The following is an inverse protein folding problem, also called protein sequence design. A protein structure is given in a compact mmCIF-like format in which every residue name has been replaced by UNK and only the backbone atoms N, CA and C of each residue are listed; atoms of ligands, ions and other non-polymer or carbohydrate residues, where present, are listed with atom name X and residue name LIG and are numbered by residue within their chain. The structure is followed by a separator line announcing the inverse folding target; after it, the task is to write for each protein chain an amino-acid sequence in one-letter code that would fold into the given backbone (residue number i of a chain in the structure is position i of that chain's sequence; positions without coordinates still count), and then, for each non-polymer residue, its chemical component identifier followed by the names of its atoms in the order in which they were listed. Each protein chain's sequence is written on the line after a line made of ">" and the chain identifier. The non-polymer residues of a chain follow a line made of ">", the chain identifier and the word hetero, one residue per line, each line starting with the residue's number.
data_IF_247846197385
#
_entry.id   IF_247846197385
#
_cell.length_a   1.000
_cell.length_b   1.000
_cell.length_c   1.000
_cell.angle_alpha   90.00
_cell.angle_beta   90.00
_cell.angle_gamma   90.00
#
_symmetry.space_group_name_H-M   'P 1'
#
loop_
_entity.id
_entity.type
_entity.pdbx_description
1 polymer ?
#
# COMPACT_ATOMS: atom_id res chain seq x y z
N UNK A 1 -14.56 1.45 -7.98
CA UNK A 1 -14.63 1.30 -6.38
C UNK A 1 -14.55 2.96 -5.79
N UNK A 2 -13.73 3.44 -5.75
CA UNK A 2 -13.49 4.75 -5.03
C UNK A 2 -14.20 5.92 -5.52
N UNK A 3 -14.57 6.23 -6.98
CA UNK A 3 -15.36 6.82 -7.44
C UNK A 3 -16.52 7.30 -7.60
N UNK A 4 -17.02 5.85 -7.18
CA UNK A 4 -18.71 5.56 -6.59
C UNK A 4 -18.73 5.90 -5.15
N UNK A 5 -18.26 5.42 -4.77
CA UNK A 5 -17.82 5.81 -3.30
C UNK A 5 -18.14 7.41 -2.98
N UNK A 6 -16.83 8.31 -3.60
CA UNK A 6 -16.90 9.74 -3.50
C UNK A 6 -18.33 10.00 -3.94
N UNK A 7 -18.51 10.23 -5.03
CA UNK A 7 -19.82 9.90 -5.68
C UNK A 7 -21.04 9.81 -4.61
N UNK A 8 -21.31 8.68 -4.34
CA UNK A 8 -22.40 8.47 -3.42
C UNK A 8 -21.94 9.06 -1.97
N UNK A 9 -21.27 9.69 -1.39
CA UNK A 9 -21.30 10.34 -0.68
C UNK A 9 -21.13 12.17 -0.25
N UNK A 10 -20.59 12.62 -1.66
CA UNK A 10 -21.19 14.16 -2.23
C UNK A 10 -22.54 13.96 -2.36
N UNK A 11 -23.21 13.31 -2.90
CA UNK A 11 -24.63 12.87 -3.54
C UNK A 11 -25.40 12.29 -2.23
N UNK A 12 -25.28 12.55 -1.48
CA UNK A 12 -25.64 11.96 -0.33
C UNK A 12 -26.62 10.42 -0.74
N UNK A 13 -26.10 9.91 -1.50
CA UNK A 13 -26.24 8.95 -1.75
C UNK A 13 -25.99 7.02 -0.98
N UNK A 14 -26.45 6.96 -0.88
CA UNK A 14 -26.46 5.65 0.65
C UNK A 14 -25.99 4.34 -0.27
N UNK A 15 -27.02 3.95 -1.39
CA UNK A 15 -27.27 3.13 -2.63
C UNK A 15 -26.17 2.65 -3.09
N UNK A 16 -25.58 4.32 -3.85
CA UNK A 16 -23.82 3.86 -4.42
C UNK A 16 -22.43 4.07 -3.52
N UNK A 17 -22.92 4.11 -2.33
CA UNK A 17 -21.39 3.82 -1.17
C UNK A 17 -21.63 2.30 -0.83
N UNK A 18 -23.15 1.90 -1.05
CA UNK A 18 -22.84 0.63 -0.13
C UNK A 18 -22.81 -0.60 -2.02
N UNK A 19 -23.27 -0.41 -3.12
CA UNK A 19 -22.50 -0.56 -4.65
C UNK A 19 -21.09 -0.46 -4.27
N UNK A 20 -20.28 0.40 -3.93
CA UNK A 20 -19.12 1.20 -4.26
C UNK A 20 -18.36 -0.22 -3.17
N UNK A 21 -18.87 -0.38 -1.66
CA UNK A 21 -18.35 -1.32 -0.89
C UNK A 21 -18.43 -2.72 -1.24
N UNK A 22 -19.40 -2.98 -2.19
CA UNK A 22 -20.21 -4.32 -2.46
C UNK A 22 -18.88 -4.67 -3.84
N UNK A 23 -19.08 -4.17 -4.21
CA UNK A 23 -17.92 -4.09 -5.35
C UNK A 23 -16.59 -4.25 -4.96
N UNK A 24 -16.01 -3.83 -3.67
CA UNK A 24 -14.42 -4.63 -3.32
C UNK A 24 -14.44 -5.77 -2.95
N UNK A 25 -15.75 -6.80 -2.68
CA UNK A 25 -15.75 -8.14 -2.61
C UNK A 25 -14.37 -8.76 -3.88
N UNK A 26 -14.78 -9.05 -5.19
CA UNK A 26 -13.70 -9.27 -6.21
C UNK A 26 -12.41 -8.93 -5.89
N UNK A 27 -11.97 -7.52 -5.65
CA UNK A 27 -11.25 -6.99 -5.67
C UNK A 27 -10.00 -7.60 -4.40
N UNK A 28 -10.45 -7.94 -3.55
CA UNK A 28 -9.93 -8.26 -2.22
C UNK A 28 -9.27 -9.83 -1.87
N UNK A 29 -10.21 -10.59 -2.88
CA UNK A 29 -10.22 -11.84 -2.95
C UNK A 29 -9.14 -12.45 -3.36
N UNK A 30 -8.26 -13.78 -2.85
CA UNK A 30 -7.19 -14.26 -2.91
C UNK A 30 -7.41 -15.15 -4.34
N UNK A 31 -6.31 -14.94 -5.10
CA UNK A 31 -6.42 -16.01 -6.37
C UNK A 31 -5.25 -17.13 -6.20
N UNK A 32 -5.84 -17.60 -7.52
CA UNK A 32 -4.59 -19.05 -7.75
C UNK A 32 -4.54 -18.99 -9.19
N UNK A 33 -4.89 -18.00 -10.12
CA UNK A 33 -4.07 -17.96 -11.02
C UNK A 33 -4.87 -16.56 -11.70
N UNK A 34 -3.79 -15.90 -12.43
CA UNK A 34 -3.95 -14.66 -13.00
C UNK A 34 -3.39 -13.33 -12.19
N UNK A 35 -4.67 -12.29 -12.15
CA UNK A 35 -4.30 -10.84 -10.75
C UNK A 35 -4.49 -11.25 -9.84
N UNK A 36 -3.62 -10.66 -8.73
CA UNK A 36 -4.62 -10.08 -8.01
C UNK A 36 -3.15 -10.97 -6.57
N UNK A 37 -4.03 -10.95 -5.38
CA UNK A 37 -2.61 -11.56 -4.42
C UNK A 37 -3.02 -12.86 -4.26
N UNK A 38 -1.97 -13.33 -4.72
CA UNK A 38 -1.61 -15.18 -4.56
C UNK A 38 -1.40 -15.88 -2.99
N UNK A 39 -1.71 -17.06 -2.47
CA UNK A 39 -1.23 -17.43 -1.44
C UNK A 39 0.26 -17.57 -0.70
N UNK A 40 0.82 -17.34 -1.59
CA UNK A 40 2.56 -17.05 -1.29
C UNK A 40 3.08 -15.47 -1.01
N UNK A 41 2.12 -14.79 -1.38
CA UNK A 41 2.29 -13.60 -1.03
C UNK A 41 2.54 -12.74 -2.04
N UNK A 42 2.52 -13.21 -3.98
CA UNK A 42 3.06 -12.61 -5.00
C UNK A 42 1.66 -11.88 -5.24
N UNK A 43 1.86 -10.88 -5.62
CA UNK A 43 1.50 -9.71 -6.70
C UNK A 43 1.31 -9.84 -7.71
N UNK A 44 0.12 -10.48 -8.64
CA UNK A 44 0.34 -10.46 -10.30
C UNK A 44 -0.24 -9.74 -10.75
N UNK A 45 0.41 -8.62 -11.78
CA UNK A 45 -0.62 -7.98 -12.58
C UNK A 45 -0.37 -8.30 -14.00
N UNK A 46 -1.35 -8.09 -15.08
CA UNK A 46 -0.75 -8.33 -16.58
C UNK A 46 -0.69 -9.74 -17.00
N UNK A 47 -1.71 -10.01 -16.53
CA UNK A 47 -1.89 -12.11 -16.11
C UNK A 47 -0.64 -12.95 -15.33
N UNK A 48 0.71 -12.37 -15.70
CA UNK A 48 1.90 -12.98 -14.85
C UNK A 48 3.14 -11.84 -14.54
N UNK A 49 2.86 -10.60 -14.51
CA UNK A 49 3.88 -10.26 -14.40
C UNK A 49 3.67 -9.76 -12.49
N UNK A 50 5.37 -10.13 -12.10
CA UNK A 50 5.70 -9.22 -10.69
C UNK A 50 5.05 -8.25 -10.92
N UNK A 51 4.38 -7.15 -9.78
CA UNK A 51 3.56 -6.09 -9.94
C UNK A 51 3.52 -5.41 -8.44
N UNK A 52 4.26 -5.93 -7.95
CA UNK A 52 3.81 -5.47 -6.29
C UNK A 52 4.83 -3.92 -6.09
N UNK A 53 5.57 -3.46 -6.36
CA UNK A 53 6.33 -2.52 -6.75
C UNK A 53 5.44 -1.78 -7.89
N UNK A 54 4.51 -1.58 -8.12
CA UNK A 54 3.79 -0.67 -9.45
C UNK A 54 2.52 -0.70 -9.35
N UNK A 55 1.79 -1.73 -9.98
CA UNK A 55 0.18 -1.75 -9.47
C UNK A 55 -0.22 -2.12 -8.19
N UNK A 56 0.46 -3.00 -7.74
CA UNK A 56 0.22 -3.40 -6.17
C UNK A 56 0.59 -2.47 -5.09
N UNK A 57 1.32 -1.25 -5.84
CA UNK A 57 1.25 0.53 -4.89
C UNK A 57 -0.30 0.97 -5.23
N UNK A 58 -0.92 1.08 -6.63
CA UNK A 58 -1.91 1.86 -6.75
C UNK A 58 -3.15 0.66 -6.46
N UNK A 59 -2.86 -0.64 -6.00
CA UNK A 59 -3.96 -1.47 -5.71
C UNK A 59 -4.49 -0.92 -4.10
N UNK A 60 -3.15 -1.30 -3.50
CA UNK A 60 -3.09 -1.01 -1.64
C UNK A 60 -3.21 0.00 -1.69
N UNK A 61 -2.96 1.35 -1.79
CA UNK A 61 -3.14 2.71 -1.85
C UNK A 61 -4.69 2.89 -2.24
N UNK A 62 -5.11 2.37 -3.06
CA UNK A 62 -6.80 2.26 -3.54
C UNK A 62 -7.66 2.09 -2.33
N UNK A 63 -7.19 0.82 -1.96
CA UNK A 63 -8.06 -0.19 -0.87
C UNK A 63 -7.92 0.64 0.49
N UNK A 64 -6.83 1.10 0.87
CA UNK A 64 -6.10 1.89 2.25
C UNK A 64 -7.29 3.06 1.97
N UNK A 65 -7.40 4.26 1.31
CA UNK A 65 -8.52 4.85 1.14
C UNK A 65 -9.53 4.24 1.85
N UNK A 66 -10.36 3.41 1.17
CA UNK A 66 -11.88 3.17 1.40
C UNK A 66 -11.92 2.64 2.45
N UNK A 67 -10.72 1.55 2.92
CA UNK A 67 -10.96 1.12 4.27
C UNK A 67 -10.90 2.14 5.01
N UNK A 68 -10.38 3.10 5.49
CA UNK A 68 -9.95 4.83 5.83
C UNK A 68 -11.31 5.08 5.69
N UNK A 69 -12.01 5.91 4.68
CA UNK A 69 -13.19 6.54 4.55
C UNK A 69 -14.41 5.59 4.92
N UNK A 70 -14.43 4.32 4.53
CA UNK A 70 -15.76 3.61 5.68
C UNK A 70 -15.35 2.99 6.59
N UNK A 71 -14.56 3.08 7.28
CA UNK A 71 -14.27 2.75 8.80
C UNK A 71 -15.09 3.13 9.64
N UNK A 72 -16.15 2.53 10.81
CA UNK A 72 -16.92 3.11 11.86
C UNK A 72 -18.14 3.38 11.53
N UNK A 73 -18.14 3.84 9.48
CA UNK A 73 -19.60 4.30 8.98
C UNK A 73 -20.50 2.83 8.83
N UNK A 74 -21.49 2.97 8.73
CA UNK A 74 -22.93 1.91 8.48
C UNK A 74 -22.69 1.55 7.09
N UNK A 75 -21.46 1.90 6.36
CA UNK A 75 -20.27 0.95 5.27
C UNK A 75 -19.50 0.53 5.25
N UNK A 76 -18.82 0.12 6.60
CA UNK A 76 -17.29 -0.11 6.72
C UNK A 76 -17.62 -2.01 6.50
N UNK A 77 -16.58 -2.08 5.97
CA UNK A 77 -15.97 -3.19 5.21
C UNK A 77 -15.97 -4.18 6.32
N UNK A 78 -16.77 -5.38 6.14
CA UNK A 78 -17.25 -6.38 6.71
C UNK A 78 -17.03 -7.86 5.87
N UNK A 79 -16.91 -7.88 5.09
CA UNK A 79 -16.62 -9.16 4.29
C UNK A 79 -15.21 -9.72 4.56
N UNK A 80 -15.20 -11.16 4.80
CA UNK A 80 -14.04 -11.78 4.92
C UNK A 80 -13.22 -11.98 4.32
N UNK A 81 -12.98 -11.40 2.94
CA UNK A 81 -11.70 -10.80 1.73
C UNK A 81 -10.76 -9.99 2.09
N UNK A 82 -11.46 -9.13 3.17
CA UNK A 82 -10.74 -8.09 4.15
C UNK A 82 -8.93 -8.12 4.37
N UNK A 83 -9.50 -9.79 5.00
CA UNK A 83 -8.18 -9.83 5.85
C UNK A 83 -6.97 -10.65 4.99
N UNK A 84 -7.52 -10.96 3.72
CA UNK A 84 -6.44 -11.15 2.63
C UNK A 84 -5.91 -9.82 2.13
N UNK A 85 -6.38 -8.94 2.35
CA UNK A 85 -5.74 -7.39 2.30
C UNK A 85 -4.81 -6.86 3.37
N UNK A 86 -5.57 -6.82 4.78
CA UNK A 86 -4.97 -6.87 5.85
C UNK A 86 -3.48 -7.76 5.70
N UNK A 87 -4.16 -8.61 5.84
CA UNK A 87 -2.81 -10.11 6.03
C UNK A 87 -1.59 -10.00 5.17
N UNK A 88 -1.88 -9.19 3.45
CA UNK A 88 -0.63 -8.81 2.74
C UNK A 88 -0.06 -7.63 3.24
N UNK A 89 -0.32 -7.11 3.80
CA UNK A 89 0.78 -5.96 4.09
C UNK A 89 2.56 -6.96 4.42
N UNK A 90 1.45 -7.55 5.61
CA UNK A 90 3.31 -9.16 6.21
C UNK A 90 3.64 -9.44 5.51
N UNK A 91 2.57 -10.68 3.94
CA UNK A 91 3.19 -11.46 3.13
C UNK A 91 3.79 -11.16 2.00
N UNK A 92 2.99 -9.77 1.71
CA UNK A 92 3.49 -9.58 -0.22
C UNK A 92 4.51 -8.23 0.30
N UNK A 93 3.93 -7.02 1.30
CA UNK A 93 4.81 -5.65 0.49
C UNK A 93 5.90 -5.49 1.71
N UNK A 94 5.86 -5.75 2.71
CA UNK A 94 6.85 -5.92 4.33
C UNK A 94 7.88 -6.48 3.63
N UNK A 95 8.41 -7.69 3.21
CA UNK A 95 9.35 -8.05 2.61
C UNK A 95 9.78 -7.86 1.57
N UNK A 96 9.83 -6.89 0.63
CA UNK A 96 9.49 -6.23 -0.31
C UNK A 96 10.28 -4.48 -0.45
N UNK A 97 9.59 -3.98 0.70
CA UNK A 97 10.70 -2.72 1.15
C UNK A 97 11.78 -3.21 2.21
N UNK A 98 12.18 -2.26 1.44
CA UNK A 98 13.53 -1.78 2.61
C UNK A 98 14.63 -0.55 2.67
N UNK A 99 14.58 -0.60 4.00
CA UNK A 99 14.80 0.92 3.87
C UNK A 99 14.46 2.57 3.36
N UNK A 100 13.04 2.16 2.75
CA UNK A 100 12.44 2.98 2.20
C UNK A 100 11.75 2.50 0.60
N UNK A 101 12.91 1.96 -0.12
CA UNK A 101 12.73 1.26 -0.96
C UNK A 101 11.73 0.14 -1.29
N UNK A 102 11.18 0.05 -2.65
CA UNK A 102 10.39 -1.15 -2.95
C UNK A 102 11.34 -1.48 -4.03
N UNK A 103 11.41 -3.32 -3.79
CA UNK A 103 12.59 -3.98 -4.70
C UNK A 103 12.21 -3.59 -6.30
N UNK A 104 12.87 -3.55 -7.16
CA UNK A 104 12.99 -3.36 -8.65
C UNK A 104 12.29 -4.34 -9.55
N UNK A 105 12.91 -5.92 -8.56
CA UNK A 105 12.21 -7.10 -9.25
C UNK A 105 10.86 -7.10 -9.49
N UNK A 106 10.07 -6.52 -8.53
CA UNK A 106 8.17 -6.66 -8.46
C UNK A 106 7.96 -5.27 -9.18
N UNK A 107 8.51 -4.50 -9.92
CA UNK A 107 8.08 -3.29 -10.00
C UNK A 107 7.90 -2.97 -12.14
N UNK A 108 8.09 -4.20 -12.65
CA UNK A 108 7.57 -4.03 -14.05
C UNK A 108 8.23 -2.83 -14.37
N UNK A 109 7.47 -2.70 -15.56
CA UNK A 109 8.14 -1.65 -16.66
C UNK A 109 8.53 -0.14 -15.78
N UNK A 110 7.77 0.35 -14.78
CA UNK A 110 7.94 1.44 -13.78
C UNK A 110 9.18 1.30 -13.71
N UNK A 111 10.25 0.78 -13.37
CA UNK A 111 11.64 1.25 -13.19
C UNK A 111 12.24 1.47 -14.53
N UNK A 112 11.69 1.70 -15.64
CA UNK A 112 11.23 2.86 -17.02
C UNK A 112 11.24 3.73 -16.75
N UNK A 113 10.46 4.37 -15.91
CA UNK A 113 10.30 5.59 -15.41
C UNK A 113 11.25 6.52 -14.62
N UNK A 114 11.73 7.79 -15.02
CA UNK A 114 12.54 8.73 -15.03
C UNK A 114 11.75 9.97 -14.73
N UNK A 115 12.39 11.15 -14.48
CA UNK A 115 12.05 12.16 -15.04
C UNK A 115 11.37 12.48 -16.78
N UNK A 116 10.09 12.82 -16.19
CA UNK A 116 9.06 13.01 -17.93
C UNK A 116 9.63 14.23 -18.63
N UNK A 117 9.13 13.58 -20.01
CA UNK A 117 9.77 14.43 -21.27
C UNK A 117 9.31 15.81 -20.80
N UNK A 118 9.86 17.04 -20.76
CA UNK A 118 9.26 18.07 -20.91
C UNK A 118 8.74 18.85 -18.83
N UNK A 119 9.19 17.83 -18.24
CA UNK A 119 8.87 18.11 -16.95
C UNK A 119 9.25 19.41 -16.63
N UNK A 120 8.85 20.18 -15.77
CA UNK A 120 9.48 22.06 -15.44
C UNK A 120 10.15 21.83 -13.98
N UNK A 121 10.24 22.68 -13.85
CA UNK A 121 11.34 23.07 -12.29
C UNK A 121 10.03 22.14 -11.02
N UNK A 122 11.05 21.29 -10.42
CA UNK A 122 10.44 20.65 -9.13
C UNK A 122 9.88 19.59 -9.60
N UNK A 123 9.74 18.78 -11.00
CA UNK A 123 9.36 17.57 -11.48
C UNK A 123 9.88 16.39 -10.43
N UNK A 124 8.92 15.17 -10.18
CA UNK A 124 9.43 14.22 -9.22
C UNK A 124 10.09 13.79 -10.29
N UNK A 125 10.77 12.92 -9.59
CA UNK A 125 11.55 11.79 -10.67
C UNK A 125 11.32 10.06 -9.93
N UNK A 126 10.60 9.46 -11.09
CA UNK A 126 9.66 8.47 -10.61
C UNK A 126 10.89 7.04 -10.21
N UNK A 127 11.29 6.86 -8.90
CA UNK A 127 12.19 5.92 -8.27
C UNK A 127 11.46 4.83 -7.62
N UNK A 128 12.91 3.31 -7.03
CA UNK A 128 12.31 2.89 -6.07
C UNK A 128 12.01 3.57 -4.94
N UNK A 129 12.77 4.40 -4.20
CA UNK A 129 11.38 5.08 -2.90
C UNK A 129 10.65 5.69 -3.20
N UNK A 130 10.58 6.65 -4.61
CA UNK A 130 9.08 7.01 -4.79
C UNK A 130 7.80 6.01 -4.75
N UNK A 131 8.09 5.02 -5.41
CA UNK A 131 7.24 3.92 -4.95
C UNK A 131 7.37 3.10 -4.10
N UNK A 132 8.36 3.07 -2.59
CA UNK A 132 8.50 2.56 -1.89
C UNK A 132 7.44 3.32 -0.59
N UNK A 133 7.81 4.67 -0.84
CA UNK A 133 7.54 5.61 0.14
C UNK A 133 5.75 5.90 -0.18
N UNK A 134 5.23 5.66 -1.57
CA UNK A 134 4.02 5.37 -1.44
C UNK A 134 3.41 4.35 -0.94
N UNK A 135 4.11 3.01 -0.99
CA UNK A 135 3.58 2.10 -0.40
C UNK A 135 3.45 2.11 1.38
N UNK A 136 4.75 2.67 1.54
CA UNK A 136 4.74 2.96 3.19
C UNK A 136 3.42 3.95 3.86
N UNK A 137 3.04 4.75 2.55
CA UNK A 137 2.05 6.45 3.13
C UNK A 137 0.39 5.35 2.86
N UNK A 138 0.30 4.46 1.83
CA UNK A 138 -1.01 3.80 1.99
C UNK A 138 -0.38 2.62 3.00
N UNK A 139 -0.01 1.72 3.53
CA UNK A 139 0.22 1.17 4.55
C UNK A 139 0.01 1.63 5.62
N UNK A 140 0.41 3.00 6.38
CA UNK A 140 0.18 3.72 7.41
C UNK A 140 -1.78 4.39 7.04
N UNK A 141 -2.16 4.56 5.89
CA UNK A 141 -3.39 5.06 5.74
C UNK A 141 -4.65 3.86 5.81
N UNK A 142 -4.42 2.39 5.57
CA UNK A 142 -4.81 1.24 5.23
C UNK A 142 -4.94 0.84 6.89
N UNK A 143 -3.92 1.12 7.86
CA UNK A 143 -3.65 1.23 9.46
C UNK A 143 -4.94 1.73 9.91
N UNK A 144 -5.88 2.91 9.22
CA UNK A 144 -7.05 3.48 9.91
C UNK A 144 -8.00 2.78 9.91
N UNK A 145 -8.37 2.13 9.18
CA UNK A 145 -8.84 0.52 9.00
C UNK A 145 -8.77 -0.52 9.73
N UNK A 146 -7.78 -1.13 9.98
CA UNK A 146 -7.47 -2.35 10.31
C UNK A 146 -7.92 -2.28 11.94
N UNK A 147 -7.41 -3.31 12.48
CA UNK A 147 -7.78 -3.86 13.65
C UNK A 147 -6.46 -3.41 14.70
N UNK A 148 -6.57 -3.15 15.61
CA UNK A 148 -5.80 -2.58 16.49
C UNK A 148 -4.07 -3.54 16.34
N UNK A 149 -4.17 -4.86 16.36
CA UNK A 149 -2.73 -5.32 16.45
C UNK A 149 -1.98 -5.48 14.72
N UNK A 150 -2.74 -5.31 13.98
CA UNK A 150 -2.47 -5.47 12.79
C UNK A 150 -2.42 -3.41 12.85
N UNK A 151 -2.79 -2.19 12.84
CA UNK A 151 -2.20 -1.33 13.10
C UNK A 151 -0.96 -0.97 13.62
N UNK A 152 -0.92 -1.66 14.83
CA UNK A 152 0.44 -1.38 15.83
C UNK A 152 1.53 -2.12 15.21
N UNK A 153 1.91 -3.01 14.44
CA UNK A 153 2.83 -3.81 14.08
C UNK A 153 2.86 -3.12 12.69
N UNK A 154 1.91 -2.42 11.79
CA UNK A 154 2.30 -1.63 11.01
C UNK A 154 2.67 -0.23 11.17
N UNK A 155 2.58 0.12 12.23
CA UNK A 155 3.11 1.65 12.52
C UNK A 155 4.42 1.38 13.21
N UNK A 156 4.58 0.31 13.81
CA UNK A 156 6.20 -0.14 13.59
C UNK A 156 7.23 -0.64 12.79
N UNK A 157 6.54 -1.14 11.23
CA UNK A 157 7.26 -1.17 10.69
C UNK A 157 7.34 0.25 9.80
N UNK A 158 6.34 0.85 9.52
CA UNK A 158 6.36 2.14 9.53
C UNK A 158 7.08 3.43 10.02
N UNK A 159 7.41 3.29 11.13
CA UNK A 159 8.38 4.03 11.65
C UNK A 159 10.13 3.47 11.52
N UNK A 160 10.33 1.90 11.24
CA UNK A 160 11.38 1.44 11.25
C UNK A 160 11.68 1.57 9.77
N UNK A 161 10.77 1.96 8.97
CA UNK A 161 11.58 2.32 7.08
C UNK A 161 11.65 4.03 7.25
N UNK A 162 10.84 4.66 7.79
CA UNK A 162 10.72 5.79 8.36
C UNK A 162 13.00 6.28 8.91
N UNK A 163 12.79 5.92 9.55
CA UNK A 163 13.86 5.86 10.38
C UNK A 163 15.68 5.67 9.44
N UNK A 164 15.30 4.13 8.84
CA UNK A 164 16.51 3.95 8.22
C UNK A 164 16.45 4.57 6.94
N UNK A 165 15.97 5.20 6.05
CA UNK A 165 15.89 5.52 5.08
C UNK A 165 16.57 6.77 5.31
N UNK A 166 17.88 7.21 5.06
CA UNK A 166 18.76 7.95 5.40
C UNK A 166 19.41 8.49 3.75
N UNK A 167 18.94 8.16 2.56
CA UNK A 167 19.15 8.06 1.69
C UNK A 167 18.36 9.42 1.25
N UNK A 168 17.20 8.56 1.13
CA UNK A 168 15.96 9.84 0.68
C UNK A 168 14.67 9.87 1.75
N UNK A 169 15.06 10.88 2.70
CA UNK A 169 14.05 11.20 3.90
C UNK A 169 12.63 10.87 3.76
N UNK A 170 12.06 9.77 4.02
CA UNK A 170 10.46 9.41 3.52
C UNK A 170 9.79 10.82 3.86
N UNK A 171 10.07 11.62 5.39
CA UNK A 171 9.11 12.70 5.49
C UNK A 171 9.39 14.69 4.85
N UNK A 172 10.42 14.08 4.00
CA UNK A 172 11.00 15.17 2.96
C UNK A 172 10.50 14.68 1.16
N UNK A 173 9.49 13.68 0.94
CA UNK A 173 9.39 13.30 -0.26
C UNK A 173 8.48 14.11 -0.50
N UNK A 174 8.01 15.20 -1.90
CA UNK A 174 7.48 15.38 -2.29
C UNK A 174 6.41 14.74 -3.54
N UNK A 175 6.96 13.61 -3.55
CA UNK A 175 5.74 12.67 -4.25
C UNK A 175 4.77 12.03 -2.93
N UNK A 176 4.77 12.51 -1.72
CA UNK A 176 3.77 11.83 -0.81
C UNK A 176 2.73 13.39 -0.71
N UNK A 177 1.82 12.91 -0.35
CA UNK A 177 1.08 14.23 -0.56
C UNK A 177 0.74 14.35 1.28
N UNK A 178 0.51 15.88 1.47
CA UNK A 178 0.22 16.55 2.82
C UNK A 178 -0.05 16.06 3.86
N UNK A 179 -1.36 14.98 3.68
CA UNK A 179 -2.26 14.19 4.92
C UNK A 179 -1.28 13.10 5.05
N UNK A 180 -0.70 12.49 4.42
CA UNK A 180 0.24 11.26 3.86
C UNK A 180 1.33 11.71 4.81
N UNK A 181 2.20 12.80 4.63
CA UNK A 181 3.95 13.22 5.25
C UNK A 181 2.87 13.53 6.56
N UNK A 182 2.17 14.23 6.95
CA UNK A 182 1.27 14.18 8.44
C UNK A 182 1.56 12.73 9.17
N UNK A 183 0.53 12.29 8.36
CA UNK A 183 0.48 10.87 9.20
C UNK A 183 1.62 9.69 9.55
N UNK A 184 2.47 9.75 8.36
CA UNK A 184 3.88 9.53 8.65
C UNK A 184 5.23 10.18 9.52
N UNK A 185 4.85 11.83 9.48
CA UNK A 185 5.33 12.17 10.95
C UNK A 185 4.66 11.79 12.29
N UNK A 186 3.65 11.92 12.48
CA UNK A 186 2.69 11.38 13.41
C UNK A 186 3.05 9.89 13.96
N UNK A 187 3.05 8.79 13.28
CA UNK A 187 3.53 7.97 13.78
C UNK A 187 4.83 7.90 13.94
N UNK A 188 5.93 8.40 13.22
CA UNK A 188 7.42 8.43 13.29
C UNK A 188 7.97 9.50 15.11
N UNK A 189 7.03 10.50 15.53
CA UNK A 189 7.18 11.46 16.30
C UNK A 189 6.52 10.42 17.82
N UNK A 190 5.54 9.57 17.40
CA UNK A 190 4.83 8.79 18.47
C UNK A 190 5.93 7.80 19.33
N UNK A 191 6.32 8.11 20.84
CA UNK A 191 7.16 7.17 21.56
C UNK A 191 6.25 6.05 21.94
N UNK A 192 5.10 5.63 22.25
CA UNK A 192 4.30 4.54 22.26
C UNK A 192 4.77 3.45 21.02
N UNK A 193 4.94 3.90 19.88
CA UNK A 193 5.45 3.25 18.69
C UNK A 193 7.11 2.91 18.53
N UNK A 194 6.88 1.34 18.50
CA UNK A 194 8.39 0.78 18.38
C UNK A 194 9.02 0.33 17.75
N UNK A 195 9.90 0.86 16.79
CA UNK A 195 10.36 0.52 15.32
C UNK A 195 10.83 -0.43 15.30
N UNK A 196 10.34 -1.25 14.20
CA UNK A 196 10.36 -2.37 13.45
C UNK A 196 11.56 -2.58 13.22
N UNK A 197 12.13 -3.78 12.84
CA UNK A 197 13.58 -4.05 12.04
C UNK A 197 13.02 -4.41 10.44
N UNK A 198 13.88 -4.34 9.60
CA UNK A 198 12.73 -5.32 8.55
C UNK A 198 12.64 -6.63 8.79
N UNK A 199 12.19 -7.41 7.80
CA UNK A 199 11.08 -8.59 8.37
C UNK A 199 12.59 -9.83 8.34
N UNK A 200 13.23 -10.57 9.34
CA UNK A 200 13.88 -11.60 9.13
C UNK A 200 13.80 -12.75 8.17
N UNK A 201 14.92 -13.28 7.86
CA UNK A 201 14.93 -14.54 7.05
C UNK A 201 14.61 -14.17 5.43
N UNK A 202 14.67 -15.25 4.69
CA UNK A 202 14.17 -15.25 3.64
C UNK A 202 12.80 -15.89 2.98
N UNK A 203 13.07 -14.61 1.38
CA UNK A 203 11.00 -15.26 1.42
C UNK A 203 10.81 -15.47 0.15
N UNK A 204 9.97 -16.77 -0.71
CA UNK A 204 10.07 -17.54 -1.60
C UNK A 204 8.75 -16.67 -2.12
N UNK A 205 8.74 -16.32 -3.00
CA UNK A 205 7.44 -15.93 -4.19
C UNK A 205 7.13 -16.60 -5.08
N UNK A 206 7.03 -18.18 -5.20
CA UNK A 206 7.16 -18.92 -6.42
C UNK A 206 5.70 -18.62 -7.45
N UNK A 207 4.75 -17.94 -7.35
CA UNK A 207 3.94 -17.63 -8.26
C UNK A 207 4.21 -16.56 -9.17
N UNK A 208 5.79 -16.38 -8.96
CA UNK A 208 6.03 -14.80 -9.57
C UNK A 208 7.90 -14.76 -10.00
N UNK A 209 8.26 -16.26 -9.68
CA UNK A 209 9.27 -16.32 -9.77
C UNK A 209 10.83 -14.99 -8.85
N UNK A 210 10.16 -15.10 -7.56
CA UNK A 210 11.05 -14.05 -7.11
C UNK A 210 11.52 -15.00 -5.54
N UNK A 211 12.96 -13.83 -5.06
CA UNK A 211 12.95 -14.45 -3.63
C UNK A 211 13.45 -13.38 -3.47
N UNK A 212 13.75 -12.58 -2.02
CA UNK A 212 14.40 -12.04 -1.65
C UNK A 212 14.72 -12.69 0.12
#
# INVERSE_FOLDING_TARGET
>A
CQVLALRGVLGQDAVKVALARDALSAAMAQVTSGDGIHPDGSFIQHERLPYAGAYGVDYLTGLGLLFALLAGSTWQITHPDREVVLGSVRRTWAPLIFDGLVFDAVSGRAISRGLRAGAGPGAIQEDDHARGHALIAGIALLAKGAPPTERDHWHGLVKGWVQRDTRWPVLTDRSVDFAGLTRLAAIAADPAVTALPEPAGHRLFPWTDRAV
#
